data_IF_758877146757
#
_entry.id   IF_758877146757
#
_cell.length_a   1.000
_cell.length_b   1.000
_cell.length_c   1.000
_cell.angle_alpha   90.00
_cell.angle_beta   90.00
_cell.angle_gamma   90.00
#
_symmetry.space_group_name_H-M   'P 1'
#
loop_
_entity.id
_entity.type
_entity.pdbx_description
1 polymer ?
#
# COMPACT_ATOMS: atom_id res chain seq x y z
N UNK A 1 -38.81 12.43 -18.56
CA UNK A 1 -39.33 11.00 -19.53
C UNK A 1 -39.00 11.31 -21.04
N UNK A 2 -38.63 10.68 -21.64
CA UNK A 2 -38.11 10.77 -23.26
C UNK A 2 -37.92 12.10 -23.52
N UNK A 3 -36.20 12.37 -23.57
CA UNK A 3 -35.68 12.72 -25.25
C UNK A 3 -33.99 12.54 -24.50
N UNK A 4 -33.76 11.48 -24.92
CA UNK A 4 -31.87 10.94 -24.81
C UNK A 4 -31.85 10.04 -25.47
N UNK A 5 -32.89 9.75 -27.17
CA UNK A 5 -32.14 8.35 -27.34
C UNK A 5 -32.81 8.50 -28.95
N UNK A 6 -31.71 9.05 -29.89
CA UNK A 6 -31.57 9.12 -31.12
C UNK A 6 -30.67 9.52 -31.52
N UNK A 7 -29.40 9.15 -32.11
CA UNK A 7 -29.51 8.85 -33.37
C UNK A 7 -27.76 8.11 -33.76
N UNK A 8 -27.47 7.36 -34.10
CA UNK A 8 -26.66 7.00 -35.36
C UNK A 8 -24.77 7.20 -34.51
N UNK A 9 -24.28 6.05 -34.61
CA UNK A 9 -22.96 5.61 -35.29
C UNK A 9 -22.23 7.07 -35.26
N UNK A 10 -21.58 7.77 -34.49
CA UNK A 10 -20.24 8.59 -33.99
C UNK A 10 -19.22 6.98 -34.60
N UNK A 11 -18.11 7.42 -35.46
CA UNK A 11 -16.96 6.82 -35.74
C UNK A 11 -15.96 6.53 -34.33
N UNK A 12 -15.72 5.54 -34.00
CA UNK A 12 -14.72 5.18 -32.74
C UNK A 12 -13.66 6.39 -32.46
N UNK A 13 -14.43 7.27 -32.24
CA UNK A 13 -12.63 8.33 -32.06
C UNK A 13 -12.00 8.18 -31.07
N UNK A 14 -10.38 7.97 -31.36
CA UNK A 14 -9.96 7.16 -30.37
C UNK A 14 -9.65 8.40 -29.57
N UNK A 15 -10.03 8.04 -27.70
CA UNK A 15 -9.89 8.64 -26.91
C UNK A 15 -8.49 9.54 -26.93
N UNK A 16 -8.24 10.38 -26.38
CA UNK A 16 -7.51 11.05 -26.27
C UNK A 16 -6.41 10.71 -25.24
N UNK A 17 -5.28 10.53 -25.31
CA UNK A 17 -3.98 10.36 -23.97
C UNK A 17 -3.81 11.66 -22.97
N UNK A 18 -4.07 11.84 -22.39
CA UNK A 18 -3.57 12.87 -21.28
C UNK A 18 -2.59 12.98 -20.18
N UNK A 19 -1.74 13.98 -19.64
CA UNK A 19 -1.24 13.58 -18.70
C UNK A 19 -1.39 13.82 -17.32
N UNK A 20 -1.76 12.69 -16.59
CA UNK A 20 -2.25 13.07 -15.38
C UNK A 20 -1.13 12.97 -14.23
N UNK A 21 -0.76 14.37 -13.84
CA UNK A 21 -0.20 14.51 -12.64
C UNK A 21 -0.61 15.70 -11.81
N UNK A 22 -0.96 14.95 -10.75
CA UNK A 22 -1.17 15.52 -9.58
C UNK A 22 -2.11 14.06 -8.46
N UNK A 23 -2.99 14.77 -8.41
CA UNK A 23 -4.08 13.43 -7.42
C UNK A 23 -5.18 13.25 -8.20
N UNK A 24 -6.00 12.25 -8.06
CA UNK A 24 -7.09 11.85 -8.23
C UNK A 24 -7.93 11.45 -7.10
N UNK A 25 -8.68 12.00 -6.59
CA UNK A 25 -10.07 12.17 -5.50
C UNK A 25 -10.92 10.70 -6.32
N UNK A 26 -10.86 9.53 -5.45
CA UNK A 26 -11.92 8.89 -6.05
C UNK A 26 -12.37 7.96 -4.91
N UNK A 27 -14.04 7.98 -5.06
CA UNK A 27 -15.10 7.30 -4.61
C UNK A 27 -15.66 5.83 -4.69
N UNK A 28 -15.61 4.88 -4.29
CA UNK A 28 -15.66 3.57 -4.54
C UNK A 28 -16.98 3.21 -3.84
N UNK A 29 -18.73 3.90 -3.72
CA UNK A 29 -19.78 3.65 -3.18
C UNK A 29 -20.03 1.91 -2.63
N UNK A 30 -20.67 1.88 -4.47
CA UNK A 30 -21.55 0.06 -3.92
C UNK A 30 -21.62 -0.04 -5.46
N UNK A 31 -22.06 -1.36 -6.07
CA UNK A 31 -22.58 -2.09 -6.65
C UNK A 31 -23.46 -2.73 -6.38
N UNK A 32 -24.07 -3.04 -8.00
CA UNK A 32 -25.53 -3.15 -7.47
C UNK A 32 -25.56 -4.82 -9.09
N UNK A 33 -26.59 -6.04 -8.50
CA UNK A 33 -26.80 -7.04 -9.35
C UNK A 33 -25.35 -7.49 -9.52
N UNK A 34 -24.43 -7.30 -9.14
CA UNK A 34 -23.23 -8.63 -9.67
C UNK A 34 -23.57 -10.00 -10.06
N UNK A 35 -23.03 -10.78 -11.27
CA UNK A 35 -23.10 -12.06 -10.94
C UNK A 35 -22.25 -12.67 -10.11
N UNK A 36 -23.43 -13.97 -9.57
CA UNK A 36 -22.62 -14.88 -8.87
C UNK A 36 -21.46 -15.70 -9.74
N UNK A 37 -20.57 -15.49 -9.40
CA UNK A 37 -19.66 -15.75 -10.19
C UNK A 37 -19.07 -17.65 -9.35
N UNK A 38 -19.68 -17.74 -7.84
CA UNK A 38 -19.41 -19.16 -7.24
C UNK A 38 -20.31 -20.24 -7.60
N UNK A 39 -21.13 -19.57 -8.65
CA UNK A 39 -21.90 -20.75 -9.28
C UNK A 39 -21.19 -21.23 -10.57
N UNK A 40 -20.45 -20.15 -11.46
CA UNK A 40 -19.63 -19.97 -12.80
C UNK A 40 -18.49 -21.02 -12.42
N UNK A 41 -18.02 -20.75 -11.22
CA UNK A 41 -16.52 -21.70 -11.30
C UNK A 41 -16.34 -22.96 -10.72
N UNK A 42 -17.44 -23.18 -10.31
CA UNK A 42 -18.17 -24.59 -9.87
C UNK A 42 -18.55 -25.38 -11.10
N UNK A 43 -18.83 -24.45 -12.05
CA UNK A 43 -19.48 -25.63 -13.34
C UNK A 43 -18.30 -25.65 -14.33
N UNK A 44 -16.58 -24.73 -14.12
CA UNK A 44 -15.57 -25.04 -14.68
C UNK A 44 -14.74 -26.13 -14.07
N UNK A 45 -14.99 -26.11 -12.86
CA UNK A 45 -14.29 -27.57 -11.74
C UNK A 45 -15.19 -28.67 -12.15
N UNK A 46 -16.38 -28.90 -12.77
CA UNK A 46 -16.99 -29.92 -12.77
C UNK A 46 -16.70 -30.65 -13.66
N UNK A 47 -15.98 -29.53 -15.06
CA UNK A 47 -16.03 -30.30 -16.19
C UNK A 47 -13.85 -30.97 -16.15
N UNK A 48 -13.59 -30.70 -15.24
CA UNK A 48 -12.24 -30.90 -14.89
C UNK A 48 -12.30 -32.58 -14.07
N UNK A 49 -13.34 -32.59 -13.27
CA UNK A 49 -13.69 -33.59 -12.90
C UNK A 49 -13.91 -34.72 -13.32
N UNK A 50 -14.47 -34.81 -14.84
CA UNK A 50 -14.37 -35.80 -15.64
C UNK A 50 -13.55 -37.02 -15.82
N UNK A 51 -11.91 -37.09 -15.33
CA UNK A 51 -11.14 -37.96 -15.61
C UNK A 51 -9.78 -38.58 -14.36
N UNK A 52 -10.78 -37.88 -13.53
CA UNK A 52 -9.64 -38.21 -12.58
C UNK A 52 -10.12 -38.86 -11.15
N UNK A 53 -10.16 -40.70 -11.15
CA UNK A 53 -10.55 -41.50 -10.00
C UNK A 53 -11.35 -40.88 -9.02
N UNK A 54 -11.97 -42.02 -8.72
CA UNK A 54 -13.28 -42.03 -8.07
C UNK A 54 -13.10 -42.43 -6.04
N UNK A 55 -11.77 -42.14 -5.83
CA UNK A 55 -11.21 -42.53 -4.70
C UNK A 55 -11.09 -41.62 -3.79
N UNK A 56 -10.67 -39.91 -3.97
CA UNK A 56 -10.06 -39.06 -3.87
C UNK A 56 -11.20 -38.06 -3.44
N UNK A 57 -12.23 -38.19 -4.34
CA UNK A 57 -13.17 -37.10 -3.75
C UNK A 57 -13.74 -37.45 -2.47
N UNK A 58 -14.54 -38.62 -1.83
CA UNK A 58 -14.95 -38.79 -0.63
C UNK A 58 -14.06 -38.30 0.50
N UNK A 59 -13.11 -38.14 0.32
CA UNK A 59 -12.40 -37.98 1.52
C UNK A 59 -11.78 -35.83 1.70
N UNK A 60 -12.37 -34.93 0.93
CA UNK A 60 -12.58 -33.71 0.34
C UNK A 60 -13.62 -33.34 0.62
N UNK A 61 -14.80 -33.95 0.90
CA UNK A 61 -16.11 -33.24 0.94
C UNK A 61 -16.22 -32.81 2.83
N UNK A 62 -15.71 -33.27 3.06
CA UNK A 62 -15.57 -32.38 4.70
C UNK A 62 -15.56 -31.01 5.25
N UNK A 63 -14.41 -30.72 4.08
CA UNK A 63 -14.36 -28.86 4.01
C UNK A 63 -14.78 -28.02 2.75
N UNK A 64 -15.98 -28.19 2.21
CA UNK A 64 -16.64 -27.76 1.43
C UNK A 64 -17.95 -27.73 1.29
N UNK A 65 -18.56 -28.02 2.75
CA UNK A 65 -19.71 -27.39 3.71
C UNK A 65 -19.75 -25.90 3.83
N UNK A 66 -19.74 -24.67 2.58
CA UNK A 66 -20.43 -23.29 3.09
C UNK A 66 -21.65 -23.72 1.89
N UNK A 67 -22.64 -23.99 2.69
CA UNK A 67 -23.81 -23.54 1.19
C UNK A 67 -24.39 -21.90 1.43
N UNK A 68 -23.90 -21.85 -0.15
CA UNK A 68 -24.53 -20.34 -0.73
C UNK A 68 -23.56 -19.51 -0.59
N UNK A 69 -21.72 -19.51 -1.34
CA UNK A 69 -21.44 -18.49 -1.15
C UNK A 69 -21.98 -17.86 -2.28
N UNK A 70 -21.68 -16.74 -2.67
CA UNK A 70 -21.93 -15.69 -3.17
C UNK A 70 -20.73 -14.86 -3.73
N UNK A 71 -20.35 -14.32 -4.71
CA UNK A 71 -19.09 -13.21 -4.87
C UNK A 71 -18.64 -12.50 -4.01
N UNK A 72 -17.45 -12.80 -4.00
CA UNK A 72 -16.37 -12.03 -2.72
C UNK A 72 -15.86 -10.61 -3.61
N UNK A 73 -16.39 -9.46 -3.22
CA UNK A 73 -16.30 -8.42 -4.22
C UNK A 73 -15.80 -7.18 -4.14
N UNK A 74 -14.51 -6.95 -4.82
CA UNK A 74 -13.50 -5.86 -4.62
C UNK A 74 -13.58 -5.46 -6.14
N UNK A 75 -13.25 -3.93 -5.54
CA UNK A 75 -12.85 -3.10 -7.26
C UNK A 75 -11.11 -2.65 -7.31
N UNK A 76 -10.94 -2.70 -8.50
CA UNK A 76 -9.36 -2.16 -8.65
C UNK A 76 -8.96 -1.16 -9.40
N UNK A 77 -8.87 -0.22 -9.47
CA UNK A 77 -8.77 0.89 -10.12
C UNK A 77 -7.43 0.93 -10.67
N UNK A 78 -7.38 1.04 -12.12
CA UNK A 78 -6.23 1.43 -13.09
C UNK A 78 -6.21 2.73 -13.68
N UNK A 79 -5.25 2.86 -13.99
CA UNK A 79 -4.22 3.76 -14.83
C UNK A 79 -3.31 3.48 -15.84
N UNK A 80 -3.34 3.37 -17.01
CA UNK A 80 -2.29 3.42 -17.67
C UNK A 80 -1.57 1.66 -17.40
N UNK A 81 -2.40 0.72 -16.96
CA UNK A 81 -2.43 -1.01 -16.92
C UNK A 81 -1.35 -0.50 -15.17
N UNK A 82 -1.73 0.52 -14.70
CA UNK A 82 -1.13 0.42 -13.39
C UNK A 82 -1.89 0.12 -12.15
N UNK A 83 -2.41 -0.55 -11.35
CA UNK A 83 -3.01 -0.82 -10.62
C UNK A 83 -2.60 0.24 -9.31
N UNK A 84 -3.51 1.27 -9.21
CA UNK A 84 -3.47 2.92 -8.17
C UNK A 84 -4.43 2.43 -7.00
N UNK A 85 -4.98 1.59 -7.03
CA UNK A 85 -6.16 1.62 -5.96
C UNK A 85 -6.62 0.68 -5.57
N UNK A 86 -7.13 -0.12 -4.38
CA UNK A 86 -8.12 -0.98 -4.23
C UNK A 86 -8.94 -0.96 -3.00
N UNK A 87 -10.49 -1.29 -3.28
CA UNK A 87 -10.99 -1.21 -2.35
C UNK A 87 -10.83 -2.95 -1.36
N UNK A 88 -11.38 -2.81 -0.02
CA UNK A 88 -11.69 -3.80 0.38
C UNK A 88 -12.43 -4.81 -0.15
N UNK A 89 -12.10 -6.18 0.00
CA UNK A 89 -12.94 -7.34 -0.25
C UNK A 89 -14.45 -7.35 0.71
N UNK A 90 -15.53 -7.76 0.08
CA UNK A 90 -16.91 -7.91 0.62
C UNK A 90 -17.30 -9.10 0.43
N UNK A 91 -16.91 -9.84 1.18
CA UNK A 91 -17.42 -11.75 1.03
C UNK A 91 -19.46 -11.82 0.87
N UNK A 92 -19.53 -12.78 0.05
CA UNK A 92 -20.96 -13.22 -0.61
C UNK A 92 -21.95 -12.11 -0.65
N UNK A 93 -21.56 -11.29 -1.55
CA UNK A 93 -22.68 -10.15 -1.32
C UNK A 93 -22.71 -9.32 -3.00
N UNK A 94 -24.06 -9.79 -3.65
CA UNK A 94 -23.67 -9.26 -5.15
C UNK A 94 -24.52 -7.81 -4.98
N UNK A 95 -24.26 -6.81 -4.24
CA UNK A 95 -24.35 -6.06 -3.88
C UNK A 95 -23.76 -5.21 -3.08
N UNK A 96 -22.39 -5.24 -3.24
CA UNK A 96 -21.24 -4.69 -1.93
C UNK A 96 -21.16 -2.93 -2.00
N UNK A 97 -21.71 -2.70 -0.24
CA UNK A 97 -21.53 -1.28 -0.10
C UNK A 97 -19.68 -1.08 -0.13
N UNK A 98 -18.87 -0.17 -0.63
CA UNK A 98 -17.59 -0.04 0.42
C UNK A 98 -17.27 1.29 0.48
N UNK A 99 -18.22 2.30 0.51
CA UNK A 99 -18.32 3.73 0.64
C UNK A 99 -16.51 3.98 0.83
N UNK A 100 -15.41 3.42 0.05
CA UNK A 100 -14.42 3.82 0.34
C UNK A 100 -13.80 4.93 -0.85
N UNK A 101 -12.73 5.81 0.27
CA UNK A 101 -12.41 7.10 -0.63
C UNK A 101 -11.05 6.68 -0.71
N UNK A 102 -10.19 7.34 -1.78
CA UNK A 102 -8.87 7.01 -1.98
C UNK A 102 -8.40 8.14 -2.72
N UNK A 103 -7.09 8.87 -2.18
CA UNK A 103 -6.60 9.74 -2.56
C UNK A 103 -5.07 9.50 -3.29
N UNK A 104 -5.40 9.29 -4.40
CA UNK A 104 -4.27 8.55 -5.13
C UNK A 104 -2.95 9.62 -6.08
N UNK A 105 -1.69 9.76 -5.41
CA UNK A 105 -0.94 11.02 -6.30
C UNK A 105 -0.28 10.08 -7.54
N UNK A 106 -0.49 10.53 -8.89
CA UNK A 106 -0.40 10.01 -10.24
C UNK A 106 0.53 11.08 -10.71
N UNK A 107 0.80 10.38 -12.26
CA UNK A 107 2.12 10.98 -12.61
C UNK A 107 1.88 10.11 -14.16
N UNK A 108 0.76 9.55 -14.59
CA UNK A 108 0.43 8.88 -15.73
C UNK A 108 0.15 9.57 -17.12
N UNK A 109 0.47 9.38 -18.33
CA UNK A 109 -0.62 9.48 -19.53
C UNK A 109 -1.40 8.05 -19.85
N UNK A 110 -3.01 8.81 -19.74
CA UNK A 110 -3.79 7.88 -19.76
C UNK A 110 -4.78 8.35 -20.27
N UNK A 111 -5.51 7.59 -21.23
CA UNK A 111 -7.00 7.97 -22.45
C UNK A 111 -8.17 7.70 -21.13
N UNK A 112 -8.08 6.69 -20.39
CA UNK A 112 -9.29 6.02 -19.59
C UNK A 112 -8.27 6.09 -18.06
N UNK A 113 -9.85 5.98 -17.08
CA UNK A 113 -9.15 4.89 -15.70
C UNK A 113 -10.44 4.11 -15.65
N UNK A 114 -9.92 2.67 -15.56
CA UNK A 114 -10.43 1.76 -15.22
C UNK A 114 -10.96 1.23 -14.05
N UNK A 115 -11.80 0.92 -13.70
CA UNK A 115 -12.72 0.41 -12.73
C UNK A 115 -12.68 -0.99 -12.35
N UNK A 116 -11.58 -2.18 -11.95
CA UNK A 116 -12.22 -3.90 -12.79
C UNK A 116 -12.75 -4.09 -11.36
N UNK A 117 -13.81 -4.40 -11.54
CA UNK A 117 -14.80 -5.35 -10.54
C UNK A 117 -14.38 -6.93 -10.90
N UNK A 118 -13.83 -7.22 -9.44
CA UNK A 118 -13.31 -8.19 -9.31
C UNK A 118 -14.33 -8.96 -8.10
N UNK A 119 -13.96 -10.40 -8.27
CA UNK A 119 -14.08 -11.57 -7.55
C UNK A 119 -12.86 -12.11 -6.80
N UNK A 120 -13.21 -12.42 -5.67
CA UNK A 120 -11.86 -12.89 -4.60
C UNK A 120 -11.80 -14.20 -4.55
N UNK A 121 -11.30 -15.04 -5.03
CA UNK A 121 -10.83 -16.75 -4.56
C UNK A 121 -9.37 -16.73 -3.65
N UNK A 122 -10.13 -17.84 -3.10
CA UNK A 122 -8.54 -18.51 -2.66
C UNK A 122 -7.57 -18.66 -3.37
N UNK A 123 -7.18 -18.90 -4.83
CA UNK A 123 -6.56 -19.00 -5.43
C UNK A 123 -6.92 -17.73 -6.85
N UNK A 124 -6.30 -16.61 -6.55
CA UNK A 124 -6.42 -15.92 -7.27
C UNK A 124 -7.48 -15.01 -7.52
N UNK A 125 -7.77 -14.23 -8.69
CA UNK A 125 -9.02 -13.31 -8.12
C UNK A 125 -9.44 -13.08 -9.82
N UNK A 126 -11.53 -13.21 -10.41
CA UNK A 126 -11.54 -13.75 -11.29
C UNK A 126 -11.92 -12.06 -12.01
N UNK A 127 -12.42 -11.94 -12.45
CA UNK A 127 -12.89 -10.34 -13.59
C UNK A 127 -14.42 -10.50 -13.65
N UNK A 128 -14.96 -9.94 -12.86
CA UNK A 128 -16.53 -9.89 -13.18
C UNK A 128 -16.70 -8.91 -14.32
N UNK A 129 -16.05 -7.62 -14.42
CA UNK A 129 -16.42 -6.54 -15.41
C UNK A 129 -15.94 -5.63 -15.04
N UNK A 130 -16.03 -4.59 -16.28
CA UNK A 130 -14.98 -2.94 -15.83
C UNK A 130 -16.12 -1.89 -16.04
N UNK A 131 -15.66 -0.64 -15.65
CA UNK A 131 -16.09 0.62 -16.19
C UNK A 131 -14.99 1.11 -16.30
N UNK A 132 -15.05 2.07 -17.62
CA UNK A 132 -13.59 2.70 -18.16
C UNK A 132 -14.30 4.51 -18.22
N UNK A 133 -13.65 5.29 -17.60
CA UNK A 133 -14.05 6.71 -17.52
C UNK A 133 -12.84 7.39 -18.88
N UNK A 134 -13.47 7.79 -19.34
CA UNK A 134 -12.44 8.68 -19.80
C UNK A 134 -11.82 9.58 -19.47
N UNK A 135 -10.53 10.20 -19.46
CA UNK A 135 -10.01 11.11 -18.67
C UNK A 135 -10.16 12.33 -19.22
N UNK A 136 -10.71 12.73 -20.76
CA UNK A 136 -11.20 13.78 -20.73
C UNK A 136 -12.69 14.50 -19.81
N UNK A 137 -13.48 13.73 -19.68
CA UNK A 137 -14.83 13.69 -19.07
C UNK A 137 -14.20 14.55 -17.56
N UNK A 138 -13.12 14.20 -16.65
CA UNK A 138 -12.95 14.59 -15.69
C UNK A 138 -11.26 15.35 -15.81
N UNK A 139 -10.65 15.53 -16.86
CA UNK A 139 -9.19 16.15 -16.79
C UNK A 139 -9.62 17.65 -16.42
N UNK A 140 -10.54 18.97 -16.75
CA UNK A 140 -10.86 20.23 -16.67
C UNK A 140 -10.74 20.07 -14.81
N UNK A 141 -10.83 19.12 -14.10
CA UNK A 141 -10.80 19.02 -12.56
C UNK A 141 -12.41 19.14 -12.18
N UNK A 142 -13.30 18.96 -13.15
CA UNK A 142 -14.95 18.60 -12.90
C UNK A 142 -14.67 17.26 -11.84
N UNK A 143 -15.82 17.52 -10.57
CA UNK A 143 -15.97 16.02 -10.18
C UNK A 143 -17.11 15.11 -11.11
N UNK A 144 -16.26 14.18 -11.34
CA UNK A 144 -17.72 13.10 -12.13
C UNK A 144 -18.13 12.48 -11.44
N UNK A 145 -19.79 12.01 -10.93
CA UNK A 145 -20.40 11.30 -10.27
C UNK A 145 -21.53 10.59 -10.82
N UNK A 146 -21.62 9.43 -10.59
CA UNK A 146 -22.63 8.62 -11.11
C UNK A 146 -22.79 6.86 -10.96
N UNK A 147 -23.41 6.68 -11.62
CA UNK A 147 -23.76 4.76 -11.49
C UNK A 147 -23.36 4.33 -13.09
N UNK A 148 -22.35 3.76 -13.24
CA UNK A 148 -21.83 3.18 -14.46
C UNK A 148 -22.27 1.43 -14.85
N UNK A 149 -23.03 1.50 -16.12
CA UNK A 149 -23.12 -0.16 -16.08
C UNK A 149 -21.79 -0.87 -16.22
N UNK A 150 -21.24 -1.84 -15.82
CA UNK A 150 -20.10 -2.71 -15.83
C UNK A 150 -20.23 -3.90 -16.53
N UNK A 151 -19.46 -3.42 -17.68
CA UNK A 151 -18.88 -3.79 -18.84
C UNK A 151 -18.22 -5.26 -18.71
N UNK A 152 -18.45 -6.66 -19.30
CA UNK A 152 -17.79 -7.78 -19.67
C UNK A 152 -16.26 -7.73 -20.66
N UNK A 153 -15.53 -7.91 -21.44
CA UNK A 153 -14.89 -7.63 -22.10
C UNK A 153 -15.14 -7.87 -23.31
N UNK A 154 -16.28 -7.94 -23.82
CA UNK A 154 -17.01 -8.11 -25.32
C UNK A 154 -17.97 -6.74 -24.86
N UNK A 155 -17.77 -5.68 -24.28
CA UNK A 155 -18.44 -4.39 -23.87
C UNK A 155 -19.84 -4.50 -24.09
N UNK A 156 -20.43 -5.37 -23.40
CA UNK A 156 -21.78 -6.07 -22.85
C UNK A 156 -21.77 -5.75 -21.48
N UNK A 157 -22.90 -5.62 -21.01
CA UNK A 157 -23.59 -5.49 -19.50
C UNK A 157 -23.37 -6.92 -18.87
N UNK A 158 -22.20 -7.00 -18.08
CA UNK A 158 -22.16 -8.22 -17.39
C UNK A 158 -23.34 -8.80 -16.98
N UNK A 159 -24.19 -8.40 -16.37
CA UNK A 159 -25.45 -8.59 -16.09
C UNK A 159 -26.77 -7.28 -15.83
N UNK A 160 -27.67 -8.32 -16.55
CA UNK A 160 -28.80 -6.82 -16.82
C UNK A 160 -29.09 -6.00 -15.24
N UNK A 161 -28.59 -4.73 -15.62
CA UNK A 161 -28.67 -4.16 -14.35
C UNK A 161 -27.66 -3.88 -13.16
N UNK A 162 -26.90 -4.34 -14.02
CA UNK A 162 -25.38 -4.31 -12.84
C UNK A 162 -24.68 -3.26 -12.93
N UNK A 163 -24.43 -2.38 -12.14
CA UNK A 163 -23.77 -0.91 -12.03
C UNK A 163 -22.57 -0.46 -10.86
N UNK A 164 -22.23 -0.05 -11.16
CA UNK A 164 -20.81 0.82 -10.11
C UNK A 164 -21.13 1.71 -10.29
N UNK A 165 -21.51 2.05 -8.65
CA UNK A 165 -21.38 3.83 -8.65
C UNK A 165 -20.58 4.56 -7.74
N UNK A 166 -19.89 5.21 -8.39
CA UNK A 166 -18.47 5.91 -8.13
C UNK A 166 -18.75 7.34 -8.54
N UNK A 167 -17.44 8.45 -7.79
CA UNK A 167 -17.11 9.46 -7.98
C UNK A 167 -15.76 9.49 -8.51
N UNK A 168 -15.28 10.34 -9.14
CA UNK A 168 -13.72 10.63 -9.65
C UNK A 168 -13.36 11.87 -9.73
N UNK A 169 -12.88 12.78 -9.43
CA UNK A 169 -11.98 14.02 -9.52
C UNK A 169 -10.44 14.26 -9.57
N UNK A 170 -9.94 14.59 -10.66
CA UNK A 170 -8.26 14.95 -10.72
C UNK A 170 -8.21 16.58 -10.20
N UNK A 171 -7.17 16.62 -9.21
CA UNK A 171 -6.52 17.70 -9.32
C UNK A 171 -5.34 17.64 -9.27
N UNK A 172 -4.83 18.59 -10.20
CA UNK A 172 -3.50 19.04 -11.18
C UNK A 172 -2.43 18.98 -10.13
N UNK A 173 -1.47 19.14 -10.40
CA UNK A 173 -0.09 19.33 -9.38
C UNK A 173 0.06 20.68 -8.98
N UNK A 174 -0.21 21.49 -9.87
CA UNK A 174 -0.24 23.27 -9.41
C UNK A 174 -0.75 23.34 -8.84
N UNK A 175 -2.22 22.95 -8.66
CA UNK A 175 -2.96 23.29 -7.34
C UNK A 175 -3.09 22.78 -6.20
N UNK A 176 -2.34 22.10 -5.95
CA UNK A 176 -1.58 21.23 -4.73
C UNK A 176 -0.36 22.25 -4.07
N UNK A 177 -1.01 23.56 -2.96
CA UNK A 177 -0.02 24.25 -2.27
C UNK A 177 0.82 23.27 -1.30
N UNK A 178 1.08 22.00 -1.58
CA UNK A 178 2.45 21.31 -0.60
C UNK A 178 3.62 21.82 -2.62
N UNK A 179 3.28 21.60 -3.56
CA UNK A 179 3.85 21.74 -4.67
C UNK A 179 4.80 22.86 -5.11
N UNK A 180 3.42 24.09 -4.77
CA UNK A 180 3.96 25.56 -5.12
C UNK A 180 4.49 26.37 -3.81
N UNK A 181 4.27 26.02 -2.75
CA UNK A 181 4.64 26.73 -1.25
C UNK A 181 5.95 26.21 -0.50
N UNK A 182 6.28 24.43 -0.72
CA UNK A 182 7.22 23.73 -0.61
C UNK A 182 6.56 23.40 1.26
N UNK A 183 7.53 23.55 2.00
CA UNK A 183 6.94 23.17 3.73
C UNK A 183 5.55 24.20 4.20
N UNK A 184 6.04 25.86 3.66
CA UNK A 184 5.50 26.57 3.99
C UNK A 184 3.33 26.32 3.44
N UNK A 185 3.63 25.59 2.27
CA UNK A 185 2.40 25.21 1.49
C UNK A 185 1.53 24.18 2.34
N UNK A 186 2.55 23.48 3.63
CA UNK A 186 1.62 22.35 4.63
C UNK A 186 1.46 23.31 6.00
N UNK A 187 1.28 24.54 5.95
CA UNK A 187 0.72 25.29 7.09
C UNK A 187 1.31 24.74 8.61
N UNK A 188 2.60 23.82 8.66
CA UNK A 188 3.06 23.32 9.60
C UNK A 188 2.35 22.48 10.07
N UNK A 189 1.31 21.67 9.07
CA UNK A 189 0.08 19.83 9.64
C UNK A 189 1.17 19.37 9.05
N UNK A 190 1.83 18.89 7.93
CA UNK A 190 2.58 17.75 8.16
C UNK A 190 2.21 17.36 6.73
N UNK A 191 2.52 15.83 6.38
CA UNK A 191 2.29 15.29 5.20
C UNK A 191 0.58 15.01 5.72
N UNK A 192 -0.59 15.08 5.19
CA UNK A 192 -1.84 14.91 4.98
C UNK A 192 -1.75 12.95 4.78
N UNK A 193 -2.59 12.27 5.40
CA UNK A 193 -2.95 11.00 5.44
C UNK A 193 -2.43 10.29 5.94
N UNK A 194 -1.35 10.23 6.66
CA UNK A 194 -0.36 9.31 7.38
C UNK A 194 -1.05 9.07 8.55
N UNK A 195 -0.41 7.92 9.43
CA UNK A 195 -0.88 7.18 10.44
C UNK A 195 -0.15 7.96 11.63
N UNK A 196 1.00 8.13 11.30
CA UNK A 196 1.09 9.11 12.34
C UNK A 196 1.28 10.67 11.94
N UNK A 197 0.63 11.78 12.74
CA UNK A 197 1.04 13.44 12.34
C UNK A 197 1.87 13.57 13.05
N UNK A 198 2.03 15.15 12.27
CA UNK A 198 3.40 16.23 12.48
C UNK A 198 3.62 16.20 14.28
N UNK A 199 4.91 16.29 15.04
CA UNK A 199 4.75 16.36 16.37
C UNK A 199 5.85 17.57 16.07
N UNK A 200 5.49 18.57 17.14
CA UNK A 200 6.89 20.04 17.40
C UNK A 200 7.24 19.41 18.04
N UNK A 201 8.54 20.25 18.94
CA UNK A 201 9.48 20.19 19.58
C UNK A 201 10.48 18.99 19.56
N UNK A 202 10.17 18.12 18.36
CA UNK A 202 11.65 17.17 18.99
C UNK A 202 13.02 17.64 18.31
N UNK A 203 13.69 17.01 18.82
CA UNK A 203 15.05 17.40 18.15
C UNK A 203 15.43 16.32 17.32
N UNK A 204 16.02 16.29 16.26
CA UNK A 204 16.70 15.52 15.62
C UNK A 204 18.02 15.63 15.26
N UNK A 205 19.03 14.49 15.81
CA UNK A 205 20.10 14.21 15.90
C UNK A 205 20.38 13.60 14.35
N UNK A 206 21.56 14.48 12.91
CA UNK A 206 21.54 13.54 11.95
C UNK A 206 22.97 12.91 11.98
N UNK A 207 22.99 11.40 12.03
CA UNK A 207 23.78 11.00 12.33
C UNK A 207 24.88 10.74 10.27
N UNK A 208 25.61 11.33 9.77
CA UNK A 208 26.54 10.27 8.86
C UNK A 208 27.20 9.19 9.65
N UNK A 209 27.11 8.42 9.05
CA UNK A 209 27.77 6.78 9.34
C UNK A 209 27.22 6.83 10.82
N UNK A 210 28.04 5.09 11.00
CA UNK A 210 28.30 4.74 12.51
C UNK A 210 29.26 5.64 13.37
N UNK A 211 29.57 5.99 12.85
CA UNK A 211 31.06 6.71 13.64
C UNK A 211 31.92 7.68 12.38
N UNK A 212 32.25 8.94 13.21
CA UNK A 212 33.11 9.64 12.50
C UNK A 212 34.00 10.58 13.09
N UNK A 213 35.27 10.20 12.69
CA UNK A 213 36.52 10.52 13.78
C UNK A 213 36.31 12.09 13.92
N UNK A 214 36.97 12.35 14.93
CA UNK A 214 36.85 14.05 15.57
C UNK A 214 37.45 14.82 14.20
N UNK A 215 37.55 15.75 13.64
CA UNK A 215 38.43 16.85 12.85
C UNK A 215 38.28 16.04 11.15
N UNK A 216 37.74 15.15 11.08
CA UNK A 216 37.08 14.82 9.56
C UNK A 216 36.50 15.36 8.63
N UNK A 217 35.29 15.76 9.05
CA UNK A 217 34.79 16.78 8.46
C UNK A 217 34.81 18.47 8.68
N UNK A 218 34.51 18.80 7.44
CA UNK A 218 34.93 19.86 7.26
C UNK A 218 34.02 20.88 8.27
N UNK A 219 34.67 21.96 8.95
CA UNK A 219 33.82 22.88 9.69
C UNK A 219 32.82 23.96 8.56
N UNK A 220 32.42 23.52 7.87
CA UNK A 220 32.06 24.82 6.61
C UNK A 220 30.51 24.88 6.66
N UNK A 221 29.65 24.42 7.38
CA UNK A 221 28.55 24.77 7.41
C UNK A 221 28.20 25.54 8.71
N UNK A 222 28.63 27.02 8.77
CA UNK A 222 27.86 28.05 8.99
C UNK A 222 26.32 28.09 9.30
N UNK A 223 26.14 27.53 10.35
CA UNK A 223 24.77 27.56 10.71
C UNK A 223 24.42 29.21 11.14
N UNK A 224 22.79 29.45 11.15
CA UNK A 224 22.23 30.72 11.35
C UNK A 224 22.54 30.81 12.73
N UNK A 225 23.17 32.34 13.02
CA UNK A 225 23.61 32.53 14.61
C UNK A 225 25.10 32.10 14.54
N UNK A 226 25.87 31.51 14.01
CA UNK A 226 27.55 31.49 14.03
C UNK A 226 27.54 30.05 14.99
N UNK A 227 26.36 28.95 14.99
CA UNK A 227 26.91 28.00 15.48
C UNK A 227 27.25 27.10 14.57
N UNK A 228 28.47 26.18 14.92
CA UNK A 228 29.54 25.26 13.73
C UNK A 228 28.27 24.21 14.25
N UNK A 229 28.34 23.97 12.70
CA UNK A 229 27.34 22.20 12.89
C UNK A 229 28.34 21.04 13.75
N UNK A 230 27.82 20.78 14.79
CA UNK A 230 28.04 19.25 15.29
C UNK A 230 27.58 18.35 14.92
N UNK A 231 28.83 17.30 14.70
CA UNK A 231 27.68 16.05 13.64
C UNK A 231 28.27 14.96 15.14
N UNK A 232 27.01 14.21 15.13
CA UNK A 232 26.68 12.89 16.19
C UNK A 232 27.29 12.34 15.36
N UNK A 233 27.82 11.55 16.70
CA UNK A 233 28.32 10.10 16.64
C UNK A 233 27.00 8.41 16.74
N UNK A 234 26.90 8.03 15.98
CA UNK A 234 25.78 7.26 16.29
C UNK A 234 25.84 6.17 16.92
N UNK A 235 26.90 5.23 16.50
CA UNK A 235 27.10 4.14 17.55
C UNK A 235 27.15 4.29 18.91
N UNK A 236 28.04 5.91 19.32
CA UNK A 236 28.54 6.19 20.47
C UNK A 236 27.45 6.37 21.15
N UNK A 237 25.85 7.58 20.40
CA UNK A 237 24.75 7.26 21.19
C UNK A 237 23.62 6.44 21.30
N UNK A 238 24.03 5.67 20.62
CA UNK A 238 22.89 3.98 20.81
C UNK A 238 23.73 3.28 22.05
N UNK A 239 24.83 3.50 22.00
CA UNK A 239 25.78 3.12 23.03
C UNK A 239 25.37 3.50 24.52
N UNK A 240 25.62 4.99 24.71
CA UNK A 240 24.95 5.84 25.75
C UNK A 240 23.60 5.17 26.13
N UNK A 241 22.95 5.94 24.80
CA UNK A 241 21.27 5.22 25.48
C UNK A 241 21.09 3.88 26.39
N UNK A 242 21.58 2.77 25.62
CA UNK A 242 21.58 1.27 25.66
C UNK A 242 21.99 1.49 27.31
N UNK A 243 22.90 1.53 27.52
CA UNK A 243 23.55 1.99 29.20
C UNK A 243 22.79 2.86 30.13
N UNK A 244 22.93 4.34 29.74
CA UNK A 244 21.74 5.00 30.24
C UNK A 244 19.84 4.20 30.65
N UNK A 245 19.93 3.72 30.25
CA UNK A 245 18.74 2.75 30.12
C UNK A 245 17.84 2.28 30.75
N UNK A 246 16.68 2.74 31.91
CA UNK A 246 16.48 2.23 33.37
C UNK A 246 14.79 1.59 33.27
N UNK A 247 14.24 1.58 32.10
CA UNK A 247 13.36 1.01 32.10
C UNK A 247 12.71 0.16 30.95
N UNK A 248 13.44 0.77 29.81
CA UNK A 248 13.43 -0.58 28.49
C UNK A 248 14.35 -0.26 27.54
N UNK A 249 14.31 -1.37 27.12
CA UNK A 249 15.35 -1.08 25.54
C UNK A 249 14.26 -1.75 24.42
N UNK A 250 13.86 -1.27 23.54
CA UNK A 250 13.21 -2.39 22.59
C UNK A 250 13.79 -2.00 21.18
N UNK A 251 14.29 -2.86 20.56
CA UNK A 251 15.19 -3.14 19.38
C UNK A 251 14.61 -3.67 18.04
N UNK A 252 14.44 -3.13 16.78
CA UNK A 252 14.01 -4.08 15.40
C UNK A 252 14.89 -4.12 14.87
N UNK A 253 15.33 -4.76 13.13
CA UNK A 253 16.16 -4.83 12.82
C UNK A 253 16.14 -5.82 11.99
N UNK A 254 16.51 -5.76 10.58
CA UNK A 254 16.24 -6.76 9.76
C UNK A 254 17.18 -8.13 10.22
N UNK A 255 18.35 -7.46 10.60
CA UNK A 255 19.83 -8.57 11.33
C UNK A 255 19.74 -7.67 12.40
N UNK A 256 20.40 -8.36 13.41
CA UNK A 256 20.93 -8.23 14.75
C UNK A 256 22.13 -9.06 14.95
N UNK A 257 23.24 -8.60 14.50
CA UNK A 257 24.70 -9.15 14.96
C UNK A 257 25.09 -9.19 16.74
N UNK A 258 25.17 -10.07 17.26
CA UNK A 258 25.03 -9.64 18.79
C UNK A 258 26.32 -9.43 18.89
N UNK A 259 27.38 -9.67 18.31
CA UNK A 259 28.92 -9.85 18.54
C UNK A 259 29.63 -8.57 18.28
N UNK A 260 28.72 -7.42 17.79
CA UNK A 260 29.17 -6.84 17.05
C UNK A 260 29.83 -5.47 18.23
N UNK A 261 30.52 -4.47 18.76
CA UNK A 261 31.09 -3.54 19.36
C UNK A 261 30.48 -2.16 18.61
N UNK A 262 29.53 -1.62 19.59
CA UNK A 262 29.55 -0.30 19.28
C UNK A 262 30.50 0.93 18.99
N UNK A 263 31.10 0.72 20.16
CA UNK A 263 32.77 1.56 20.63
C UNK A 263 33.67 1.47 20.09
N UNK A 264 34.25 1.76 19.29
CA UNK A 264 35.69 0.84 18.90
C UNK A 264 36.70 2.16 18.64
N UNK A 265 36.75 2.93 19.03
CA UNK A 265 37.76 3.98 19.26
C UNK A 265 38.93 3.57 20.48
N UNK A 266 40.32 3.81 19.95
CA UNK A 266 41.89 3.45 21.14
C UNK A 266 41.30 3.79 22.20
N UNK A 267 41.73 2.51 23.43
CA UNK A 267 41.42 3.30 24.68
C UNK A 267 40.08 2.89 24.73
N UNK A 268 39.16 2.35 24.14
CA UNK A 268 37.83 2.35 24.92
C UNK A 268 37.62 1.03 24.98
N UNK A 269 37.58 0.03 26.17
CA UNK A 269 36.64 -1.46 25.91
C UNK A 269 35.53 -1.48 25.63
N UNK A 270 34.37 -1.68 24.71
CA UNK A 270 33.09 -1.19 25.15
C UNK A 270 33.04 -2.58 24.82
N UNK A 271 31.86 -4.18 25.71
CA UNK A 271 31.59 -5.14 25.33
C UNK A 271 30.54 -4.82 24.56
N UNK A 272 30.25 -6.34 23.66
CA UNK A 272 29.54 -6.86 22.59
C UNK A 272 27.84 -5.93 22.91
N UNK A 273 27.79 -5.86 21.73
CA UNK A 273 25.69 -5.80 22.03
C UNK A 273 25.13 -6.70 22.28
N UNK A 274 25.23 -7.59 22.25
CA UNK A 274 24.57 -9.02 23.08
C UNK A 274 24.93 -8.91 24.53
N UNK A 275 26.59 -8.71 25.03
CA UNK A 275 26.51 -8.81 26.28
C UNK A 275 26.15 -7.32 26.87
N UNK A 276 25.90 -6.53 26.44
CA UNK A 276 25.51 -4.76 27.10
C UNK A 276 23.92 -5.48 27.31
N UNK A 277 23.21 -5.99 26.27
CA UNK A 277 21.85 -6.03 26.42
C UNK A 277 21.67 -7.34 27.44
N UNK A 278 22.28 -7.91 27.75
CA UNK A 278 22.09 -9.00 28.32
C UNK A 278 22.21 -8.79 29.88
N UNK A 279 23.33 -7.63 29.96
CA UNK A 279 23.25 -6.61 31.33
C UNK A 279 22.65 -5.78 31.54
N UNK A 280 21.82 -5.31 31.19
CA UNK A 280 20.71 -4.61 30.99
C UNK A 280 19.88 -4.89 31.64
N UNK A 281 19.29 -6.53 30.85
CA UNK A 281 18.39 -7.42 31.28
C UNK A 281 18.15 -7.37 32.85
N UNK A 282 19.27 -8.33 33.25
CA UNK A 282 19.80 -8.89 34.46
C UNK A 282 19.41 -7.59 35.57
N UNK A 283 19.71 -6.62 35.28
CA UNK A 283 19.91 -5.21 35.83
C UNK A 283 18.51 -5.01 35.97
N UNK A 284 17.45 -5.46 35.55
CA UNK A 284 15.61 -5.20 35.44
C UNK A 284 15.10 -4.53 34.20
N UNK A 285 16.59 -3.78 33.16
CA UNK A 285 15.69 -3.22 32.21
C UNK A 285 14.49 -4.23 31.22
N UNK A 286 13.88 -3.63 31.21
CA UNK A 286 12.66 -4.63 29.95
C UNK A 286 13.74 -4.87 28.36
N UNK A 287 14.34 -5.49 28.01
CA UNK A 287 14.77 -5.83 26.82
C UNK A 287 14.03 -6.51 25.82
N UNK A 288 13.40 -6.12 24.74
CA UNK A 288 12.57 -6.93 23.83
C UNK A 288 13.23 -6.41 22.00
N UNK A 289 13.77 -7.57 21.63
CA UNK A 289 14.00 -7.45 20.42
C UNK A 289 13.20 -7.96 19.41
N UNK A 290 12.21 -7.26 18.27
CA UNK A 290 11.59 -8.00 16.62
C UNK A 290 12.84 -7.93 15.73
N UNK A 291 13.39 -9.33 15.33
CA UNK A 291 14.44 -9.51 14.60
C UNK A 291 13.76 -10.45 13.28
N UNK A 292 13.91 -9.85 12.54
CA UNK A 292 13.15 -10.70 11.12
C UNK A 292 13.90 -12.04 11.05
N UNK A 293 13.02 -12.87 11.03
CA UNK A 293 13.29 -14.81 10.71
C UNK A 293 12.42 -14.71 9.55
N UNK A 294 13.22 -15.15 8.45
CA UNK A 294 13.45 -14.89 7.13
C UNK A 294 13.00 -16.52 6.67
N UNK A 295 12.28 -17.31 6.18
CA UNK A 295 12.36 -18.41 5.64
C UNK A 295 13.80 -18.89 5.12
N UNK A 296 14.35 -18.40 4.54
CA UNK A 296 16.26 -19.22 4.04
C UNK A 296 17.31 -18.45 5.11
N UNK A 297 16.77 -18.35 6.31
CA UNK A 297 17.49 -17.93 7.76
C UNK A 297 17.69 -19.35 8.27
N UNK A 298 17.08 -20.32 7.97
CA UNK A 298 17.43 -21.65 8.41
C UNK A 298 18.01 -22.43 7.89
N UNK A 299 19.18 -22.67 8.03
CA UNK A 299 19.77 -23.26 7.45
C UNK A 299 19.56 -24.92 7.86
N UNK A 300 18.81 -25.46 6.58
CA UNK A 300 18.31 -26.84 6.45
C UNK A 300 19.75 -27.81 6.21
N UNK A 301 20.23 -28.37 7.10
CA UNK A 301 21.48 -28.88 6.93
C UNK A 301 22.55 -28.05 7.96
N UNK A 302 22.51 -28.05 8.80
CA UNK A 302 23.96 -27.65 9.78
C UNK A 302 25.18 -27.35 9.12
N UNK A 303 25.36 -26.42 8.06
CA UNK A 303 26.62 -25.92 7.86
C UNK A 303 26.41 -24.19 7.99
N UNK A 304 27.44 -23.33 8.90
CA UNK A 304 27.82 -21.68 9.03
C UNK A 304 27.90 -21.87 7.84
N UNK A 305 27.89 -20.68 7.83
CA UNK A 305 28.40 -19.51 6.83
C UNK A 305 28.92 -18.66 8.09
#
# INVERSE_FOLDING_TARGET
MEKYLSNSSKRASSLKVLLLHGRLDIWIYEARNLPDMDALSKNFVGMFRTKVSTRIADKMDGFMHSQNSTTDAYVSVSVSNAVVARTSVIPDNENPVWNQHSRVPIAHHAAEVQFLVKDSDVIGSELIGTVSIPVEQFYSGVKLEGSFPILDPKNKPCRDGATLKLSIQYIPIVRLASYSLGIAGLENRGIPGTYFPLRKGGKVTLYQDAHVPDDCLPALLRLEGDAHSQHGKCWRDIFEAIMRARRFIYITGWSVYHMVRLVREQGFYSDTLGDLLKKRSQEGVRVLLLVWDDFTSRTILGFPK
#
